data_IF_404694598950
#
_entry.id   IF_404694598950
#
_cell.length_a   1.000
_cell.length_b   1.000
_cell.length_c   1.000
_cell.angle_alpha   90.00
_cell.angle_beta   90.00
_cell.angle_gamma   90.00
#
_symmetry.space_group_name_H-M   'P 1'
#
loop_
_entity.id
_entity.type
_entity.pdbx_description
1 polymer ?
#
# COMPACT_ATOMS: atom_id res chain seq x y z
N UNK A 1 21.07 -2.16 14.27
CA UNK A 1 21.16 -1.13 13.35
C UNK A 1 21.19 0.03 13.77
N UNK A 2 22.41 1.08 13.18
CA UNK A 2 22.59 2.44 13.89
C UNK A 2 21.18 3.35 13.26
N UNK A 3 20.77 4.35 13.78
CA UNK A 3 19.43 5.12 13.34
C UNK A 3 19.79 5.89 11.68
N UNK A 4 20.58 6.05 11.30
CA UNK A 4 21.40 6.84 10.07
C UNK A 4 21.34 5.44 9.04
N UNK A 5 21.61 4.53 9.45
CA UNK A 5 21.09 3.03 8.55
C UNK A 5 19.90 3.12 8.28
N UNK A 6 19.26 2.74 9.14
CA UNK A 6 17.66 2.49 9.00
C UNK A 6 17.36 3.68 8.28
N UNK A 7 17.57 5.08 8.21
CA UNK A 7 16.80 5.89 7.35
C UNK A 7 17.18 5.75 5.94
N UNK A 8 18.50 5.53 5.98
CA UNK A 8 19.08 5.34 4.32
C UNK A 8 18.49 4.33 4.05
N UNK A 9 18.26 3.40 4.65
CA UNK A 9 17.57 2.58 3.92
C UNK A 9 15.73 2.38 3.30
N UNK A 10 15.47 3.78 4.29
CA UNK A 10 14.34 3.97 4.14
C UNK A 10 13.99 4.68 2.69
N UNK A 11 15.13 5.85 3.00
CA UNK A 11 15.13 6.60 1.69
C UNK A 11 15.60 6.03 0.29
N UNK A 12 16.32 4.71 0.46
CA UNK A 12 16.62 3.59 -0.94
C UNK A 12 15.70 3.54 -1.03
N UNK A 13 14.75 2.94 -0.43
CA UNK A 13 13.19 2.08 -0.79
C UNK A 13 12.52 2.80 -1.35
N UNK A 14 12.05 4.46 -0.84
CA UNK A 14 11.54 5.22 -1.59
C UNK A 14 11.94 5.59 -3.02
N UNK A 15 13.26 5.92 -2.84
CA UNK A 15 13.91 5.75 -3.93
C UNK A 15 13.24 5.23 -5.21
N UNK A 16 13.95 3.68 -4.82
CA UNK A 16 13.86 2.67 -5.54
C UNK A 16 12.36 2.26 -6.52
N UNK A 17 11.16 2.23 -5.58
CA UNK A 17 9.78 2.90 -6.00
C UNK A 17 9.17 4.02 -6.71
N UNK A 18 9.82 4.67 -6.48
CA UNK A 18 9.84 6.25 -7.09
C UNK A 18 10.05 5.85 -8.52
N UNK A 19 11.20 5.21 -8.43
CA UNK A 19 11.76 5.33 -10.37
C UNK A 19 10.95 4.16 -10.84
N UNK A 20 10.76 2.90 -9.87
CA UNK A 20 10.06 1.91 -10.33
C UNK A 20 8.23 2.51 -10.96
N UNK A 21 8.10 3.22 -10.00
CA UNK A 21 6.49 3.56 -10.81
C UNK A 21 7.29 5.21 -11.83
N UNK A 22 7.76 5.60 -11.77
CA UNK A 22 8.41 6.40 -12.70
C UNK A 22 8.18 5.70 -14.46
N UNK A 23 8.84 4.40 -14.12
CA UNK A 23 8.90 3.56 -15.17
C UNK A 23 8.06 3.10 -16.14
N UNK A 24 6.91 2.55 -14.74
CA UNK A 24 5.93 2.21 -15.34
C UNK A 24 5.03 3.04 -15.86
N UNK A 25 4.67 4.60 -15.22
CA UNK A 25 4.17 5.79 -15.78
C UNK A 25 4.39 6.15 -17.76
N UNK A 26 5.51 6.05 -17.45
CA UNK A 26 6.43 6.53 -18.83
C UNK A 26 6.01 5.04 -19.87
N UNK A 27 6.08 4.18 -19.47
CA UNK A 27 5.90 3.13 -20.51
C UNK A 27 4.31 3.14 -20.91
N UNK A 28 3.31 3.28 -20.09
CA UNK A 28 1.94 3.66 -19.82
C UNK A 28 1.61 4.67 -21.34
N UNK A 29 2.56 6.07 -20.52
CA UNK A 29 2.40 7.02 -21.73
C UNK A 29 3.11 6.94 -23.02
N UNK A 30 3.76 6.10 -22.84
CA UNK A 30 4.69 5.44 -24.75
C UNK A 30 3.82 4.69 -25.18
N UNK A 31 2.06 4.24 -24.40
CA UNK A 31 1.75 3.14 -25.60
C UNK A 31 2.45 1.60 -25.42
N UNK A 32 3.41 1.16 -24.36
CA UNK A 32 4.18 0.21 -24.25
C UNK A 32 3.85 -0.99 -23.08
N UNK A 33 2.72 -0.42 -22.81
CA UNK A 33 2.08 -1.54 -21.58
C UNK A 33 1.17 -2.61 -22.17
N UNK A 34 0.57 -2.31 -23.42
CA UNK A 34 -0.40 -3.36 -23.92
C UNK A 34 -0.11 -5.00 -23.70
N UNK A 35 1.24 -4.85 -24.34
CA UNK A 35 1.67 -6.50 -24.67
C UNK A 35 1.49 -7.49 -23.00
N UNK A 36 2.43 -6.50 -22.20
CA UNK A 36 2.11 -7.14 -20.95
C UNK A 36 1.33 -7.23 -19.85
N UNK A 37 0.09 -6.35 -20.58
CA UNK A 37 -1.45 -6.38 -20.16
C UNK A 37 -2.24 -7.35 -20.87
N UNK A 38 -1.92 -8.12 -21.75
CA UNK A 38 -2.69 -8.78 -22.56
C UNK A 38 -2.16 -10.53 -21.92
N UNK A 39 -0.45 -10.56 -21.83
CA UNK A 39 0.02 -11.38 -21.43
C UNK A 39 -0.49 -11.74 -20.06
N UNK A 40 -0.85 -10.69 -19.06
CA UNK A 40 -1.25 -10.85 -17.72
C UNK A 40 -2.75 -11.30 -17.59
N UNK A 41 -3.64 -10.53 -19.11
CA UNK A 41 -4.75 -11.34 -18.51
C UNK A 41 -5.03 -12.92 -19.23
N UNK A 42 -4.45 -13.22 -20.46
CA UNK A 42 -3.90 -14.44 -20.90
C UNK A 42 -3.89 -15.31 -19.33
N UNK A 43 -2.80 -14.80 -19.12
CA UNK A 43 -2.19 -15.64 -17.92
C UNK A 43 -3.18 -16.14 -16.31
N UNK A 44 -3.70 -14.99 -16.33
CA UNK A 44 -5.04 -14.95 -15.19
C UNK A 44 -5.79 -15.70 -15.78
N UNK A 45 -6.68 -15.42 -16.77
CA UNK A 45 -7.48 -16.85 -17.39
C UNK A 45 -7.20 -17.58 -17.27
N UNK A 46 -5.67 -18.07 -17.97
CA UNK A 46 -5.52 -19.79 -17.83
C UNK A 46 -5.54 -20.87 -16.53
N UNK A 47 -5.47 -19.46 -15.47
CA UNK A 47 -4.79 -20.00 -14.04
C UNK A 47 -6.20 -19.99 -13.47
N UNK A 48 -7.70 -19.34 -14.08
CA UNK A 48 -8.53 -19.51 -13.06
C UNK A 48 -9.38 -20.92 -12.97
N UNK A 49 -9.59 -20.37 -11.23
CA UNK A 49 -10.44 -21.57 -10.83
C UNK A 49 -11.41 -21.50 -9.78
N UNK A 50 -13.01 -21.99 -9.71
CA UNK A 50 -13.99 -22.12 -8.68
C UNK A 50 -13.19 -21.45 -7.26
N UNK A 51 -12.14 -22.07 -6.32
CA UNK A 51 -11.85 -21.91 -5.61
C UNK A 51 -10.81 -20.79 -5.40
N UNK A 52 -9.83 -21.05 -6.63
CA UNK A 52 -9.06 -19.58 -6.99
C UNK A 52 -10.11 -18.35 -7.26
N UNK A 53 -11.21 -18.22 -7.64
CA UNK A 53 -12.22 -17.03 -7.73
C UNK A 53 -12.81 -16.99 -5.62
N UNK A 54 -13.13 -17.57 -5.84
CA UNK A 54 -13.52 -17.78 -4.55
C UNK A 54 -13.14 -17.26 -3.42
N UNK A 55 -11.66 -17.34 -3.39
CA UNK A 55 -10.17 -16.99 -2.37
C UNK A 55 -9.98 -15.70 -3.45
N UNK A 56 -9.91 -15.22 -4.13
CA UNK A 56 -9.50 -13.88 -4.72
C UNK A 56 -10.94 -12.69 -4.34
N UNK A 57 -12.30 -13.61 -4.62
CA UNK A 57 -13.34 -12.99 -4.03
C UNK A 57 -13.13 -12.06 -2.74
N UNK A 58 -12.76 -13.18 -1.80
CA UNK A 58 -12.65 -13.05 -0.27
C UNK A 58 -11.26 -11.42 0.14
N UNK A 59 -9.96 -12.10 -0.51
CA UNK A 59 -8.64 -11.47 -0.85
C UNK A 59 -9.22 -9.35 -1.29
N UNK A 60 -10.06 -9.48 -2.42
CA UNK A 60 -10.17 -8.61 -2.72
C UNK A 60 -11.15 -7.40 -1.59
N UNK A 61 -11.87 -7.72 -0.89
CA UNK A 61 -12.97 -7.38 0.38
C UNK A 61 -12.04 -6.64 0.50
N UNK A 62 -10.64 -7.25 0.91
CA UNK A 62 -9.76 -6.33 2.51
C UNK A 62 -9.13 -5.08 1.83
N UNK A 63 -8.72 -4.79 0.36
CA UNK A 63 -8.45 -4.01 -0.14
C UNK A 63 -9.73 -2.60 -1.00
N UNK A 64 -10.66 -2.93 -0.39
CA UNK A 64 -11.71 -2.09 -1.16
C UNK A 64 -12.58 -0.86 -0.16
N UNK A 65 -12.73 0.18 -0.16
CA UNK A 65 -13.07 1.31 0.49
C UNK A 65 -13.88 0.78 1.43
N UNK A 66 -15.15 0.04 1.18
CA UNK A 66 -16.07 -0.07 2.29
C UNK A 66 -15.50 -1.32 3.57
N UNK A 67 -14.93 -1.90 3.29
CA UNK A 67 -13.82 -2.52 4.22
C UNK A 67 -12.93 -1.28 5.23
N UNK A 68 -11.78 -0.89 3.89
CA UNK A 68 -10.77 -0.38 4.88
C UNK A 68 -10.96 1.16 5.66
N UNK A 69 -12.12 2.07 5.00
CA UNK A 69 -12.91 2.98 5.50
C UNK A 69 -12.94 2.86 7.00
N UNK A 70 -14.34 2.11 7.45
CA UNK A 70 -14.71 1.74 8.59
C UNK A 70 -13.46 1.25 9.74
N UNK A 71 -12.38 0.29 8.89
CA UNK A 71 -10.96 -0.08 9.73
C UNK A 71 -10.32 0.93 10.18
N UNK A 72 -10.12 1.40 9.41
CA UNK A 72 -9.43 3.08 9.47
C UNK A 72 -10.33 3.90 10.62
N UNK A 73 -10.96 4.37 10.80
CA UNK A 73 -12.07 4.74 11.61
C UNK A 73 -11.92 4.55 13.13
N UNK A 74 -11.98 3.05 13.04
CA UNK A 74 -11.97 2.56 14.36
C UNK A 74 -10.97 2.22 14.81
N UNK A 75 -9.37 2.11 13.89
CA UNK A 75 -8.08 2.08 14.10
C UNK A 75 -7.86 3.34 14.62
N UNK A 76 -8.14 4.34 14.41
CA UNK A 76 -7.95 6.06 14.51
C UNK A 76 -8.63 6.02 16.08
N UNK A 77 -10.10 5.48 16.37
CA UNK A 77 -10.73 6.01 17.65
C UNK A 77 -9.70 5.28 18.68
N UNK A 78 -9.52 3.73 18.60
CA UNK A 78 -8.56 3.07 19.41
C UNK A 78 -7.62 3.50 19.43
N UNK A 79 -6.41 4.04 18.88
CA UNK A 79 -5.29 4.35 18.77
C UNK A 79 -5.30 5.50 19.36
N UNK A 80 -6.33 6.56 19.43
CA UNK A 80 -6.65 8.25 20.02
C UNK A 80 -7.02 7.80 21.59
N UNK A 81 -8.19 6.96 21.89
CA UNK A 81 -8.18 6.73 23.16
C UNK A 81 -7.28 6.23 23.86
N UNK A 82 -6.18 5.20 23.04
CA UNK A 82 -4.68 4.67 24.04
C UNK A 82 -4.14 5.77 24.05
N UNK A 83 -4.07 7.13 23.25
CA UNK A 83 -3.26 8.45 23.04
C UNK A 83 -1.54 7.77 22.51
N UNK A 84 -2.34 6.97 21.31
CA UNK A 84 -1.33 6.46 20.64
C UNK A 84 -1.66 7.88 19.61
N UNK A 85 -1.25 9.14 19.12
CA UNK A 85 -2.27 10.36 18.38
C UNK A 85 -1.19 10.35 17.10
N UNK A 86 -0.19 9.60 17.36
CA UNK A 86 0.51 9.94 16.40
C UNK A 86 0.17 8.78 15.10
N UNK A 87 0.56 7.54 15.68
CA UNK A 87 -0.27 6.30 14.78
C UNK A 87 -1.44 7.22 14.24
N UNK A 88 -2.47 7.65 14.92
CA UNK A 88 -3.77 8.18 14.69
C UNK A 88 -3.32 8.82 13.62
N UNK A 89 -2.54 9.66 13.68
CA UNK A 89 -2.41 10.82 12.69
C UNK A 89 -2.02 10.35 11.36
N UNK A 90 -1.41 9.18 11.69
CA UNK A 90 -0.46 8.36 10.37
C UNK A 90 -1.17 7.28 9.56
N UNK A 91 -2.20 6.98 10.22
CA UNK A 91 -3.31 6.16 9.52
C UNK A 91 -4.05 6.89 8.54
N UNK A 92 -4.44 8.31 9.06
CA UNK A 92 -5.44 8.93 8.53
C UNK A 92 -4.24 9.65 7.15
N UNK A 93 -2.98 9.98 7.35
CA UNK A 93 -2.18 10.49 6.39
C UNK A 93 -2.06 9.77 5.56
N UNK A 94 -1.78 8.00 5.52
CA UNK A 94 -1.24 7.19 4.85
C UNK A 94 -2.68 7.06 4.23
N UNK A 95 -3.93 7.10 4.56
CA UNK A 95 -4.84 6.28 3.41
C UNK A 95 -5.64 7.81 2.59
N UNK A 96 -5.92 8.75 3.59
CA UNK A 96 -6.15 10.42 3.00
C UNK A 96 -5.59 10.91 1.97
N UNK A 97 -3.90 10.61 2.03
CA UNK A 97 -3.03 11.21 0.95
C UNK A 97 -3.07 10.19 -0.28
N UNK A 98 -3.36 8.74 -0.16
CA UNK A 98 -3.52 7.60 -1.20
C UNK A 98 -4.31 7.89 -2.16
N UNK A 99 -5.95 8.18 -0.84
CA UNK A 99 -7.33 8.06 -1.32
C UNK A 99 -6.97 9.49 -3.09
N UNK A 100 -6.47 10.52 -2.38
CA UNK A 100 -6.73 11.95 -2.88
C UNK A 100 -5.73 11.73 -4.02
N UNK A 101 -4.74 11.05 -4.26
CA UNK A 101 -3.65 10.73 -5.04
C UNK A 101 -3.59 9.94 -6.16
N UNK A 102 -5.18 8.71 -5.57
CA UNK A 102 -5.44 7.42 -6.53
C UNK A 102 -7.00 8.57 -7.48
N UNK A 103 -7.73 9.32 -6.80
CA UNK A 103 -8.37 9.98 -7.48
C UNK A 103 -7.83 10.90 -8.73
N UNK A 104 -7.14 11.67 -8.39
CA UNK A 104 -6.75 12.36 -9.27
C UNK A 104 -5.85 11.92 -10.66
N UNK A 105 -4.80 10.99 -10.19
CA UNK A 105 -4.45 10.04 -11.36
C UNK A 105 -5.36 9.17 -12.22
N UNK A 106 -6.59 9.24 -11.94
CA UNK A 106 -7.69 8.57 -12.36
C UNK A 106 -8.38 9.16 -13.18
N UNK A 107 -8.30 10.53 -12.72
CA UNK A 107 -8.91 11.73 -13.35
C UNK A 107 -8.46 12.39 -14.41
N UNK A 108 -6.86 12.24 -14.61
CA UNK A 108 -5.70 12.61 -15.12
C UNK A 108 -5.84 12.11 -16.33
N UNK A 109 -5.82 10.44 -16.28
CA UNK A 109 -5.33 9.38 -17.35
C UNK A 109 -6.75 8.72 -17.97
N UNK A 110 -7.71 8.67 -17.21
CA UNK A 110 -9.21 8.43 -17.64
C UNK A 110 -9.19 7.07 -18.33
N UNK A 111 -7.94 6.25 -18.13
CA UNK A 111 -7.65 4.83 -18.44
C UNK A 111 -9.11 3.90 -18.49
N UNK A 112 -9.73 3.29 -19.59
CA UNK A 112 -10.70 2.39 -19.22
C UNK A 112 -10.60 1.13 -18.74
N UNK A 113 -11.14 0.71 -18.41
CA UNK A 113 -11.08 -0.81 -17.58
C UNK A 113 -11.00 -1.97 -18.75
N UNK A 114 -10.11 -2.97 -18.36
CA UNK A 114 -10.67 -4.27 -19.47
C UNK A 114 -12.24 -4.69 -19.19
N UNK A 115 -12.43 -5.13 -20.83
CA UNK A 115 -13.56 -5.55 -20.68
C UNK A 115 -13.69 -6.96 -21.32
N UNK A 116 -15.08 -7.58 -20.55
CA UNK A 116 -15.00 -9.23 -21.09
C UNK A 116 -14.13 -10.32 -20.37
N UNK A 117 -13.80 -9.59 -19.35
CA UNK A 117 -12.41 -10.58 -18.83
C UNK A 117 -13.14 -10.67 -17.70
N UNK A 118 -14.00 -9.33 -16.49
CA UNK A 118 -14.25 -9.56 -15.34
C UNK A 118 -14.95 -10.78 -14.66
N UNK A 119 -14.57 -10.93 -13.51
CA UNK A 119 -15.23 -11.65 -12.57
C UNK A 119 -16.11 -11.56 -11.75
N UNK A 120 -16.37 -10.23 -11.36
CA UNK A 120 -17.03 -9.20 -10.80
C UNK A 120 -17.20 -7.74 -10.98
N UNK A 121 -18.41 -7.54 -10.81
CA UNK A 121 -19.14 -6.15 -11.27
C UNK A 121 -17.69 -4.92 -11.42
N UNK A 122 -17.56 -4.55 -12.58
CA UNK A 122 -17.04 -3.51 -12.71
C UNK A 122 -16.83 -2.13 -12.23
N UNK A 123 -16.26 -1.47 -11.26
CA UNK A 123 -16.30 -0.06 -10.88
C UNK A 123 -16.61 0.61 -11.92
N UNK A 124 -17.24 1.78 -11.66
CA UNK A 124 -17.71 3.24 -12.39
C UNK A 124 -16.61 4.08 -12.57
N UNK A 125 -14.93 3.94 -11.36
CA UNK A 125 -14.30 4.61 -11.99
C UNK A 125 -13.30 4.13 -13.09
N UNK A 126 -12.40 4.74 -13.43
CA UNK A 126 -11.35 4.59 -14.27
C UNK A 126 -10.03 3.51 -13.97
N UNK A 127 -9.50 3.34 -14.56
CA UNK A 127 -8.81 1.60 -14.31
C UNK A 127 -7.52 2.35 -13.70
N UNK A 128 -6.27 3.03 -14.48
CA UNK A 128 -5.18 3.98 -13.79
C UNK A 128 -4.76 4.65 -12.57
N UNK A 129 -4.25 4.65 -11.77
CA UNK A 129 -3.88 3.66 -11.07
C UNK A 129 -4.68 2.44 -10.60
N UNK A 130 -4.81 1.50 -10.06
CA UNK A 130 -5.45 0.55 -9.32
C UNK A 130 -5.72 1.07 -8.01
N UNK A 131 -6.82 1.56 -7.49
CA UNK A 131 -6.94 1.80 -5.96
C UNK A 131 -6.54 0.35 -4.69
N UNK A 132 -7.17 0.04 -4.88
CA UNK A 132 -6.88 -1.62 -4.15
C UNK A 132 -4.88 -1.29 -4.01
N UNK A 133 -4.68 -1.84 -5.20
CA UNK A 133 -2.76 -1.57 -5.62
C UNK A 133 -2.05 -0.52 -4.47
N UNK A 134 -2.90 0.45 -4.37
CA UNK A 134 -1.99 2.35 -4.17
C UNK A 134 -2.48 2.52 -2.72
N UNK A 135 -3.81 2.40 -2.65
CA UNK A 135 -4.44 2.72 -1.09
C UNK A 135 -3.67 1.60 -0.01
N UNK A 136 -4.15 0.55 0.01
CA UNK A 136 -4.08 -0.69 1.04
C UNK A 136 -3.01 -0.90 1.34
N UNK A 137 -1.77 -1.21 0.44
CA UNK A 137 -0.31 -1.45 0.93
C UNK A 137 -0.06 -0.82 1.67
N UNK A 138 0.35 0.62 1.73
CA UNK A 138 0.62 1.36 2.62
C UNK A 138 0.87 1.39 3.75
N UNK A 139 -0.73 1.52 3.62
CA UNK A 139 -1.55 1.27 5.01
C UNK A 139 -1.33 0.08 6.03
N UNK A 140 -1.49 -1.52 5.61
CA UNK A 140 -1.15 -2.85 5.80
C UNK A 140 0.38 -2.54 6.50
N UNK A 141 1.28 -2.40 5.55
CA UNK A 141 2.92 -2.36 5.80
C UNK A 141 2.68 -1.49 7.21
N UNK A 142 2.37 0.23 6.99
CA UNK A 142 2.05 0.71 8.47
C UNK A 142 1.74 -0.38 10.08
N UNK A 143 0.76 -0.52 9.65
CA UNK A 143 0.07 -1.41 10.57
C UNK A 143 0.56 -2.29 11.25
N UNK A 144 1.34 -3.24 10.67
CA UNK A 144 2.43 -4.59 10.32
C UNK A 144 3.84 -4.20 11.16
N UNK A 145 4.00 -2.99 10.87
CA UNK A 145 5.41 -2.23 11.43
C UNK A 145 5.11 -1.98 12.75
N UNK A 146 4.37 -1.49 13.23
CA UNK A 146 3.44 -1.21 14.71
C UNK A 146 3.37 -2.40 15.61
N UNK A 147 2.61 -2.93 14.82
CA UNK A 147 2.28 -4.85 15.09
C UNK A 147 3.78 -4.84 15.58
N UNK A 148 4.69 -5.31 14.66
CA UNK A 148 6.10 -5.92 14.67
C UNK A 148 7.01 -4.75 16.02
N UNK A 149 6.55 -3.51 16.07
CA UNK A 149 7.86 -3.16 16.90
C UNK A 149 6.84 -3.38 18.34
N UNK A 150 5.21 -2.92 18.56
CA UNK A 150 4.68 -3.27 20.33
C UNK A 150 5.06 -4.60 20.38
N UNK A 151 5.39 -5.46 19.50
CA UNK A 151 5.74 -7.09 20.53
C UNK A 151 6.94 -7.58 19.59
N UNK A 152 7.45 -6.30 19.92
CA UNK A 152 9.03 -6.97 19.60
C UNK A 152 9.95 -7.80 20.28
N UNK A 153 9.64 -8.20 21.60
CA UNK A 153 10.29 -9.71 22.16
C UNK A 153 9.48 -10.87 22.14
N UNK A 154 8.47 -10.84 21.30
CA UNK A 154 7.96 -12.01 20.56
C UNK A 154 8.62 -12.63 19.47
N UNK A 155 8.73 -13.75 19.26
CA UNK A 155 9.45 -14.02 18.40
C UNK A 155 8.85 -14.64 16.82
N UNK A 156 7.20 -14.17 16.78
CA UNK A 156 6.67 -14.42 15.87
C UNK A 156 6.84 -12.72 15.27
N UNK A 157 7.00 -11.71 15.69
CA UNK A 157 7.20 -10.31 15.50
C UNK A 157 7.83 -10.29 14.18
N UNK A 158 8.96 -11.13 13.95
CA UNK A 158 9.53 -10.57 12.60
C UNK A 158 9.02 -11.44 11.20
N UNK A 159 7.79 -12.10 11.71
CA UNK A 159 7.50 -13.09 10.46
C UNK A 159 6.17 -11.70 9.67
N UNK A 160 5.67 -10.95 11.03
CA UNK A 160 4.30 -10.00 10.83
C UNK A 160 5.05 -8.98 9.44
N UNK A 161 5.92 -8.29 8.96
CA UNK A 161 6.23 -7.52 8.09
C UNK A 161 6.56 -8.46 6.57
N UNK A 162 6.97 -9.40 6.37
CA UNK A 162 7.18 -10.50 5.43
C UNK A 162 5.60 -11.14 4.84
N UNK A 163 4.99 -11.78 6.49
CA UNK A 163 3.56 -11.84 6.10
C UNK A 163 2.52 -10.92 5.34
N UNK A 164 2.72 -9.64 5.94
CA UNK A 164 1.75 -8.65 5.25
C UNK A 164 2.60 -8.18 3.68
N UNK A 165 3.60 -8.44 3.42
CA UNK A 165 3.89 -8.08 2.44
C UNK A 165 3.48 -9.03 1.37
N UNK A 166 3.57 -10.48 1.59
CA UNK A 166 3.55 -11.21 0.68
C UNK A 166 1.47 -11.25 0.84
N UNK A 167 0.72 -10.71 1.70
CA UNK A 167 -0.69 -10.19 1.64
C UNK A 167 -0.94 -9.22 0.67
N UNK A 168 -0.29 -8.10 0.98
CA UNK A 168 -0.54 -7.12 0.24
C UNK A 168 -0.26 -7.10 -1.51
N UNK A 169 0.55 -7.82 -1.89
CA UNK A 169 1.03 -8.56 -3.17
C UNK A 169 0.02 -9.35 -3.72
N UNK A 170 -0.70 -10.55 -3.14
CA UNK A 170 -2.36 -10.94 -3.06
C UNK A 170 -3.11 -10.27 -3.47
N UNK A 171 -3.31 -9.20 -2.46
CA UNK A 171 -4.36 -8.13 -2.59
C UNK A 171 -4.30 -7.38 -4.00
N UNK A 172 -3.01 -6.98 -4.40
CA UNK A 172 -2.83 -6.58 -5.47
C UNK A 172 -2.87 -7.22 -6.80
N UNK A 173 -3.09 -8.97 -6.64
CA UNK A 173 -2.55 -10.07 -8.10
C UNK A 173 -4.25 -10.20 -7.84
N UNK A 174 -5.35 -9.60 -7.18
CA UNK A 174 -6.41 -10.08 -6.76
C UNK A 174 -6.92 -9.60 -8.14
N UNK A 175 -6.30 -8.18 -8.03
CA UNK A 175 -7.39 -7.55 -9.43
C UNK A 175 -7.50 -7.55 -10.76
N UNK A 176 -5.76 -8.33 -11.35
CA UNK A 176 -5.72 -8.82 -12.16
C UNK A 176 -6.50 -9.89 -12.66
N UNK A 177 -6.35 -10.96 -11.18
CA UNK A 177 -7.31 -12.46 -11.71
C UNK A 177 -8.66 -12.14 -11.79
N UNK A 178 -9.09 -11.18 -11.05
CA UNK A 178 -10.68 -11.04 -11.62
C UNK A 178 -10.62 -10.28 -12.57
N UNK A 179 -10.18 -10.04 -13.29
CA UNK A 179 -10.12 -8.74 -14.51
C UNK A 179 -10.26 -7.59 -14.57
N UNK A 180 -10.51 -6.89 -13.43
CA UNK A 180 -10.75 -5.48 -13.37
C UNK A 180 -9.80 -4.49 -13.66
N UNK A 181 -8.38 -4.87 -13.48
CA UNK A 181 -7.27 -3.90 -13.93
C UNK A 181 -6.24 -4.20 -14.92
N UNK A 182 -5.98 -3.91 -15.00
CA UNK A 182 -4.63 -4.04 -16.00
C UNK A 182 -3.54 -4.25 -15.32
N UNK A 183 -2.65 -5.30 -15.62
CA UNK A 183 -1.46 -5.60 -14.56
C UNK A 183 0.08 -4.38 -14.80
N UNK A 184 -0.62 -3.57 -15.27
CA UNK A 184 0.44 -2.12 -15.51
C UNK A 184 -0.69 -0.91 -14.38
N UNK A 185 -1.58 -1.42 -14.35
CA UNK A 185 -2.47 -0.06 -13.54
C UNK A 185 -2.02 -0.61 -12.09
N UNK A 186 -1.97 -1.68 -11.83
CA UNK A 186 -1.70 -2.79 -10.30
C UNK A 186 0.02 -2.37 -10.23
N UNK A 187 0.73 -2.55 -10.83
CA UNK A 187 2.14 -2.26 -10.92
C UNK A 187 2.42 -1.05 -10.49
N UNK A 188 1.44 0.15 -11.14
CA UNK A 188 2.19 1.50 -10.55
C UNK A 188 1.23 1.63 -9.46
N UNK A 189 0.14 1.22 -9.16
CA UNK A 189 -0.69 1.60 -8.15
C UNK A 189 0.32 1.07 -6.40
N UNK A 190 1.09 -0.46 -6.45
CA UNK A 190 2.17 -1.08 -5.70
C UNK A 190 3.31 -0.11 -5.61
N UNK A 191 3.66 0.10 -7.11
CA UNK A 191 4.64 0.69 -6.28
C UNK A 191 4.82 2.29 -5.86
N UNK A 192 3.67 3.10 -5.93
CA UNK A 192 3.01 3.92 -5.65
C UNK A 192 3.46 4.07 -4.30
N UNK A 193 2.12 3.31 -3.87
CA UNK A 193 2.47 2.71 -2.67
C UNK A 193 3.26 2.08 -1.72
N UNK A 194 4.29 1.35 -2.00
CA UNK A 194 5.26 1.35 -1.27
C UNK A 194 6.73 2.39 -0.89
N UNK A 195 6.40 2.86 -2.28
CA UNK A 195 7.08 4.36 -2.03
C UNK A 195 6.56 5.16 -0.86
N UNK A 196 5.20 5.52 -1.23
CA UNK A 196 4.57 5.90 0.36
C UNK A 196 4.90 5.50 1.64
N UNK A 197 4.78 4.10 1.48
CA UNK A 197 5.29 3.58 2.94
C UNK A 197 6.70 3.77 3.24
N UNK A 198 7.33 4.14 2.69
CA UNK A 198 8.94 4.32 3.00
C UNK A 198 8.65 5.56 3.40
N UNK A 199 8.33 6.84 2.49
CA UNK A 199 8.03 7.55 3.06
C UNK A 199 7.60 8.24 4.98
N UNK A 200 6.48 7.23 4.84
CA UNK A 200 5.48 7.14 6.14
C UNK A 200 6.29 6.69 7.13
N UNK A 201 7.61 5.77 6.69
CA UNK A 201 8.21 5.20 7.76
C UNK A 201 10.05 6.45 8.19
N UNK A 202 10.02 7.06 7.14
CA UNK A 202 10.95 8.33 6.97
C UNK A 202 10.20 9.50 8.26
N UNK A 203 9.23 9.45 7.41
CA UNK A 203 8.29 10.36 8.83
C UNK A 203 8.31 10.55 9.90
N UNK A 204 7.79 9.02 10.17
CA UNK A 204 7.44 8.48 12.12
C UNK A 204 8.78 8.47 12.50
N UNK A 205 10.06 7.67 12.19
CA UNK A 205 10.91 7.75 12.98
C UNK A 205 11.56 9.53 12.73
N UNK A 206 11.50 9.65 12.04
CA UNK A 206 11.84 11.63 12.11
C UNK A 206 11.47 12.45 13.43
N UNK A 207 9.78 12.01 13.33
CA UNK A 207 8.21 12.58 14.46
C UNK A 207 9.41 12.23 15.58
N UNK A 208 9.33 10.50 16.00
CA UNK A 208 9.85 10.01 17.02
C UNK A 208 10.91 10.52 17.67
N UNK A 209 12.36 10.73 17.05
CA UNK A 209 13.85 10.89 17.32
C UNK A 209 13.33 12.64 17.70
N UNK A 210 12.56 13.70 17.33
CA UNK A 210 12.22 14.74 17.80
C UNK A 210 11.61 14.39 19.31
N UNK A 211 10.91 13.95 19.28
CA UNK A 211 10.38 13.86 20.67
C UNK A 211 11.23 13.38 21.77
N UNK A 212 12.27 12.52 21.61
CA UNK A 212 13.05 11.48 22.36
C UNK A 212 13.99 12.76 23.21
N UNK A 213 14.68 13.94 21.92
CA UNK A 213 15.31 15.10 21.67
C UNK A 213 14.45 16.10 22.95
N UNK A 214 13.24 16.11 22.88
CA UNK A 214 12.73 17.21 23.85
C UNK A 214 12.46 17.10 25.00
N UNK A 215 12.49 15.97 25.33
CA UNK A 215 11.85 15.26 26.79
C UNK A 215 13.20 15.20 27.89
N UNK A 216 14.52 15.16 27.35
CA UNK A 216 15.82 14.85 28.12
C UNK A 216 16.46 16.61 28.47
N UNK A 217 16.17 17.90 28.28
CA UNK A 217 16.82 18.53 29.25
C UNK A 217 17.31 18.75 30.84
N UNK A 218 17.32 17.24 31.71
CA UNK A 218 18.20 17.37 32.50
C UNK A 218 19.54 17.32 32.62
N UNK A 219 20.13 18.52 32.78
CA UNK A 219 21.61 17.84 33.07
C UNK A 219 21.77 17.50 34.47
N UNK A 220 22.59 16.46 34.15
CA UNK A 220 22.84 15.69 35.69
C UNK A 220 24.02 16.73 35.87
N UNK A 221 23.53 17.62 36.80
CA UNK A 221 24.54 18.63 37.75
C UNK A 221 25.44 17.51 38.63
N UNK A 222 26.90 17.42 39.04
CA UNK A 222 27.00 16.86 39.93
C UNK A 222 26.89 16.46 41.12
#
# INVERSE_FOLDING_TARGET
MNQTTRKNGYVGGALTFAVLATIMFALYVAGKVAGMDQAAIAFAEAIRSEIGTAFFRLVTILGGGMFLVPVAVMMIAVLYIKKYRVEAMFVLISLGVSEVANELLKLFFARPRPSGVNLVELPESFSFPSGHAMIGPAFYCMVAFWIAQWFAEKRWSSLVQPAVFIFVALLAFSRVYLGVHYVSDVLTGFFLSMCWYFLLRLGYEEWMGRRSTVVDPIPHSR
#
